data_IF_399020361021
#
_entry.id   IF_399020361021
#
_cell.length_a   1.000
_cell.length_b   1.000
_cell.length_c   1.000
_cell.angle_alpha   90.00
_cell.angle_beta   90.00
_cell.angle_gamma   90.00
#
_symmetry.space_group_name_H-M   'P 1'
#
loop_
_entity.id
_entity.type
_entity.pdbx_description
1 polymer ?
#
# COMPACT_ATOMS: atom_id res chain seq x y z
N UNK A 1 15.35 -11.25 7.04
CA UNK A 1 14.26 -10.16 6.04
C UNK A 1 12.94 -10.57 5.93
N UNK A 2 12.34 -9.81 6.10
CA UNK A 2 10.61 -9.80 5.94
C UNK A 2 10.46 -8.86 4.63
N UNK A 3 8.78 -9.10 3.63
CA UNK A 3 8.34 -8.12 2.90
C UNK A 3 6.88 -8.32 2.69
N UNK A 4 6.16 -7.56 3.47
CA UNK A 4 4.49 -7.20 4.00
C UNK A 4 4.01 -6.85 2.83
N UNK A 5 4.04 -5.83 1.60
CA UNK A 5 3.65 -5.67 0.43
C UNK A 5 4.04 -5.87 -0.91
N UNK A 6 2.84 -7.12 -1.10
CA UNK A 6 3.24 -7.85 -2.50
C UNK A 6 2.06 -8.29 -3.34
N UNK A 7 1.98 -8.27 -4.63
CA UNK A 7 1.40 -7.89 -5.46
C UNK A 7 0.95 -9.52 -6.09
N UNK A 8 0.04 -10.34 -6.42
CA UNK A 8 0.44 -11.81 -7.11
C UNK A 8 0.37 -11.27 -8.90
N UNK A 9 -0.32 -9.99 -8.96
CA UNK A 9 -1.04 -9.34 -10.09
C UNK A 9 -0.46 -8.21 -10.62
N UNK A 10 -0.15 -7.96 -11.57
CA UNK A 10 0.49 -6.59 -11.93
C UNK A 10 -0.20 -5.62 -12.35
N UNK A 11 -0.69 -4.32 -12.42
CA UNK A 11 -1.45 -3.37 -12.98
C UNK A 11 -1.64 -3.51 -14.48
N UNK A 12 -2.77 -3.27 -15.05
CA UNK A 12 -2.62 -3.15 -16.73
C UNK A 12 -2.19 -2.37 -17.37
N UNK A 13 -1.12 -1.72 -16.94
CA UNK A 13 -0.90 -0.57 -17.28
C UNK A 13 0.73 -1.31 -17.74
N UNK A 14 0.74 -2.49 -16.96
CA UNK A 14 2.59 -2.89 -17.00
C UNK A 14 2.54 -4.06 -18.31
N UNK A 15 2.97 -3.33 -19.18
CA UNK A 15 3.27 -4.21 -20.60
C UNK A 15 4.63 -5.27 -20.46
N UNK A 16 4.86 -5.82 -19.36
CA UNK A 16 5.80 -7.22 -19.56
C UNK A 16 5.04 -8.16 -18.82
N UNK A 17 5.25 -9.52 -19.11
CA UNK A 17 4.15 -10.55 -18.96
C UNK A 17 3.89 -11.15 -17.63
N UNK A 18 2.72 -11.29 -17.25
CA UNK A 18 2.20 -11.94 -16.16
C UNK A 18 1.46 -12.94 -16.13
N UNK A 19 0.83 -13.73 -15.29
CA UNK A 19 -0.46 -14.33 -14.88
C UNK A 19 -1.69 -13.70 -15.50
N UNK A 20 -2.53 -14.73 -16.53
CA UNK A 20 -3.92 -14.04 -16.53
C UNK A 20 -4.18 -13.71 -15.68
N UNK A 21 -5.06 -12.51 -15.44
CA UNK A 21 -5.87 -11.45 -14.25
C UNK A 21 -7.04 -12.72 -13.83
N UNK A 22 -6.77 -12.92 -12.32
CA UNK A 22 -7.52 -13.71 -11.72
C UNK A 22 -7.12 -15.31 -11.98
N UNK A 23 -5.94 -15.50 -12.71
CA UNK A 23 -5.31 -17.01 -12.42
C UNK A 23 -4.44 -17.04 -11.99
N UNK A 24 -4.27 -17.65 -10.96
CA UNK A 24 -2.82 -18.41 -10.09
C UNK A 24 -2.25 -19.49 -10.41
N UNK A 25 -1.23 -19.45 -11.53
CA UNK A 25 -0.41 -20.41 -12.01
C UNK A 25 0.24 -21.30 -10.78
N UNK A 26 0.31 -22.81 -11.52
CA UNK A 26 1.47 -23.36 -10.06
C UNK A 26 2.91 -22.34 -9.91
N UNK A 27 3.31 -22.49 -8.90
CA UNK A 27 4.71 -22.30 -8.95
C UNK A 27 4.84 -20.48 -8.81
N UNK A 28 3.43 -19.82 -8.86
CA UNK A 28 3.74 -18.71 -8.87
C UNK A 28 3.75 -17.86 -8.01
N UNK A 29 3.06 -18.23 -6.52
CA UNK A 29 3.67 -17.68 -5.30
C UNK A 29 5.00 -18.36 -4.51
N UNK A 30 5.44 -19.31 -5.06
CA UNK A 30 6.60 -19.93 -4.72
C UNK A 30 7.57 -19.35 -5.62
N UNK A 31 7.21 -18.87 -6.49
CA UNK A 31 8.71 -18.02 -6.85
C UNK A 31 9.23 -16.39 -5.99
N UNK A 32 8.00 -16.04 -5.67
CA UNK A 32 8.18 -15.25 -4.78
C UNK A 32 9.24 -15.84 -3.83
N UNK A 33 8.63 -16.29 -3.08
CA UNK A 33 9.29 -17.36 -1.81
C UNK A 33 10.65 -17.73 -2.25
N UNK A 34 10.94 -17.74 -3.61
CA UNK A 34 11.98 -18.71 -3.70
C UNK A 34 13.40 -17.25 -3.73
N UNK A 35 12.86 -16.29 -4.46
CA UNK A 35 13.39 -15.12 -4.57
C UNK A 35 13.88 -14.35 -3.62
N UNK A 36 12.57 -14.14 -2.26
CA UNK A 36 13.06 -13.79 -1.06
C UNK A 36 13.96 -14.33 -0.52
N UNK A 37 13.47 -15.49 -0.52
CA UNK A 37 14.91 -16.59 0.53
C UNK A 37 16.04 -16.62 -0.49
N UNK A 38 16.13 -16.15 -1.55
CA UNK A 38 17.60 -16.29 -2.35
C UNK A 38 18.43 -14.73 -1.61
N UNK A 39 17.66 -14.01 -1.03
CA UNK A 39 17.68 -12.58 -0.14
C UNK A 39 18.58 -12.72 0.75
N UNK A 40 17.65 -13.97 1.46
CA UNK A 40 18.02 -13.84 3.27
C UNK A 40 16.93 -13.58 3.89
N UNK A 41 15.95 -14.03 3.24
CA UNK A 41 14.09 -13.39 3.73
C UNK A 41 13.58 -14.83 4.67
N UNK A 42 12.69 -14.78 4.99
CA UNK A 42 11.95 -15.98 5.61
C UNK A 42 10.53 -15.67 6.14
N UNK A 43 9.90 -14.39 5.33
CA UNK A 43 8.07 -14.27 5.34
C UNK A 43 7.81 -12.98 4.49
N UNK A 44 6.59 -13.85 3.45
CA UNK A 44 6.28 -13.03 2.76
C UNK A 44 4.59 -12.39 3.59
N UNK A 45 4.47 -11.03 2.96
CA UNK A 45 2.88 -10.81 3.44
C UNK A 45 2.79 -10.37 1.62
N UNK A 46 1.35 -11.19 1.18
CA UNK A 46 0.82 -10.41 -0.07
C UNK A 46 -0.58 -9.83 0.51
N UNK A 47 -0.43 -8.21 -0.75
CA UNK A 47 -1.57 -7.60 0.10
C UNK A 47 -2.19 -6.88 -1.30
N UNK A 48 -3.27 -8.25 -2.12
CA UNK A 48 -3.63 -7.28 -3.14
C UNK A 48 -4.38 -6.01 -3.12
N UNK A 49 -5.04 -5.36 -4.16
CA UNK A 49 -5.54 -4.34 -4.34
C UNK A 49 -6.73 -4.79 -3.99
N UNK A 50 -7.93 -4.26 -3.13
CA UNK A 50 -8.99 -4.20 -2.95
C UNK A 50 -9.66 -3.90 -3.77
N UNK A 51 -9.53 -2.62 -4.61
CA UNK A 51 -10.63 -2.13 -6.08
C UNK A 51 -10.13 -3.17 -6.91
N UNK A 52 -9.23 -4.12 -7.00
CA UNK A 52 -9.30 -5.02 -8.18
C UNK A 52 -10.46 -6.00 -8.06
N UNK A 53 -10.68 -6.10 -6.92
CA UNK A 53 -11.86 -7.57 -7.02
C UNK A 53 -12.90 -6.93 -6.78
N UNK A 54 -13.59 -7.83 -7.75
CA UNK A 54 -15.15 -7.51 -8.60
C UNK A 54 -15.96 -7.69 -7.60
N UNK A 55 -15.91 -8.44 -6.38
CA UNK A 55 -16.50 -7.49 -4.51
C UNK A 55 -16.39 -6.81 -4.34
N UNK A 56 -15.79 -5.90 -4.32
CA UNK A 56 -16.01 -4.64 -4.10
C UNK A 56 -16.71 -3.31 -4.46
N UNK A 57 -16.49 -3.45 -5.97
CA UNK A 57 -17.58 -2.87 -6.68
C UNK A 57 -19.14 -2.44 -5.95
N UNK A 58 -19.49 -3.38 -5.57
CA UNK A 58 -20.53 -2.65 -5.06
C UNK A 58 -20.81 -1.97 -3.97
N UNK A 59 -19.80 -2.04 -2.90
CA UNK A 59 -19.45 -1.26 -1.90
C UNK A 59 -18.65 0.07 -2.27
N UNK A 60 -17.43 0.03 -2.89
CA UNK A 60 -16.57 1.82 -3.69
C UNK A 60 -17.85 2.03 -4.19
N UNK A 61 -18.81 1.68 -5.35
CA UNK A 61 -19.45 2.32 -5.62
C UNK A 61 -18.67 2.97 -6.78
N UNK A 62 -19.17 4.43 -6.91
CA UNK A 62 -18.54 5.33 -8.05
C UNK A 62 -17.73 6.21 -7.48
N UNK A 63 -16.76 6.10 -6.96
CA UNK A 63 -16.05 7.16 -5.85
C UNK A 63 -15.71 8.21 -6.88
N UNK A 64 -15.05 8.16 -7.76
CA UNK A 64 -14.75 8.80 -8.73
C UNK A 64 -15.13 10.24 -9.65
N UNK A 65 -17.05 9.91 -9.41
CA UNK A 65 -18.00 11.08 -10.06
C UNK A 65 -18.05 11.79 -9.06
N UNK A 66 -17.86 11.73 -7.40
CA UNK A 66 -17.63 12.73 -6.55
C UNK A 66 -17.02 13.94 -6.00
N UNK A 67 -17.20 15.59 -6.83
CA UNK A 67 -16.80 16.80 -6.44
C UNK A 67 -15.69 16.59 -7.73
N UNK A 68 -15.55 15.54 -8.78
CA UNK A 68 -14.46 15.38 -9.49
C UNK A 68 -14.62 15.63 -11.01
N UNK A 69 -13.56 17.10 -11.59
CA UNK A 69 -14.08 17.09 -12.42
C UNK A 69 -13.82 15.70 -13.97
N UNK A 70 -14.86 16.10 -14.44
CA UNK A 70 -15.38 14.90 -16.34
C UNK A 70 -14.71 14.56 -16.64
N UNK A 71 -13.35 14.80 -16.75
CA UNK A 71 -11.91 14.32 -17.75
C UNK A 71 -11.37 13.50 -16.81
N UNK A 72 -11.18 13.61 -15.81
CA UNK A 72 -10.63 13.07 -14.44
C UNK A 72 -11.28 11.64 -14.16
N UNK A 73 -12.63 12.19 -13.97
CA UNK A 73 -13.81 11.04 -13.72
C UNK A 73 -13.47 10.42 -14.70
N UNK A 74 -13.86 10.22 -15.74
CA UNK A 74 -13.58 9.52 -16.93
C UNK A 74 -12.39 8.41 -17.34
N UNK A 75 -11.31 9.01 -16.68
CA UNK A 75 -9.88 8.45 -16.50
C UNK A 75 -9.94 7.73 -15.30
N UNK A 76 -10.43 8.02 -14.33
CA UNK A 76 -10.20 6.59 -13.62
C UNK A 76 -11.41 6.23 -13.56
N UNK A 77 -12.64 6.22 -14.40
CA UNK A 77 -13.44 5.17 -14.40
C UNK A 77 -13.06 4.19 -15.14
N UNK A 78 -11.81 4.54 -16.31
CA UNK A 78 -11.59 3.85 -17.02
C UNK A 78 -10.32 3.08 -16.64
N UNK A 79 -9.51 3.55 -15.96
CA UNK A 79 -8.49 2.96 -14.89
C UNK A 79 -8.83 1.77 -13.64
N UNK A 80 -10.16 1.85 -13.67
CA UNK A 80 -10.37 0.92 -12.56
C UNK A 80 -11.46 0.01 -13.14
N UNK A 81 -11.83 0.14 -14.44
CA UNK A 81 -12.69 -0.93 -15.07
C UNK A 81 -11.71 -2.02 -15.92
N UNK A 82 -10.01 -1.44 -15.81
CA UNK A 82 -9.67 -1.88 -16.78
C UNK A 82 -8.53 -2.75 -15.88
N UNK A 83 -8.34 -2.31 -14.50
CA UNK A 83 -8.14 -3.17 -13.84
C UNK A 83 -8.61 -3.93 -12.97
N UNK A 84 -9.53 -4.08 -12.80
CA UNK A 84 -10.64 -4.87 -12.03
C UNK A 84 -11.00 -6.30 -12.56
N UNK A 85 -10.49 -7.27 -12.36
CA UNK A 85 -11.10 -8.61 -12.63
C UNK A 85 -10.52 -10.18 -11.56
N UNK A 86 -10.13 -8.97 -10.44
CA UNK A 86 -9.71 -10.50 -9.68
C UNK A 86 -11.54 -10.49 -8.70
N UNK A 87 -10.85 -12.05 -8.25
CA UNK A 87 -11.88 -12.12 -7.01
C UNK A 87 -11.18 -12.46 -5.72
N UNK A 88 -12.02 -11.74 -4.57
CA UNK A 88 -11.06 -11.85 -3.18
C UNK A 88 -11.11 -12.70 -2.95
N UNK A 89 -12.52 -13.81 -2.65
CA UNK A 89 -12.20 -15.06 -2.71
C UNK A 89 -11.65 -15.85 -3.20
N UNK A 90 -11.01 -15.93 -4.16
CA UNK A 90 -9.63 -16.33 -4.57
C UNK A 90 -8.49 -15.93 -4.50
N UNK A 91 -8.02 -15.07 -4.37
CA UNK A 91 -6.82 -14.12 -3.53
C UNK A 91 -7.01 -14.86 -2.40
N UNK A 92 -7.78 -15.18 -1.93
CA UNK A 92 -8.04 -14.94 -0.39
C UNK A 92 -7.81 -17.17 -0.11
N UNK A 93 -7.99 -17.83 -0.97
CA UNK A 93 -8.01 -19.02 -1.28
C UNK A 93 -6.83 -19.54 -1.24
N UNK A 94 -6.36 -18.78 -2.33
CA UNK A 94 -4.62 -19.12 -2.87
C UNK A 94 -3.22 -18.83 -1.99
N UNK A 95 -3.25 -17.80 -0.93
CA UNK A 95 -2.64 -17.32 -0.05
C UNK A 95 -3.11 -18.74 0.93
N UNK A 96 -4.24 -19.01 1.61
CA UNK A 96 -4.55 -19.95 2.82
C UNK A 96 -4.00 -21.56 2.20
N UNK A 97 -4.08 -21.71 0.77
CA UNK A 97 -3.64 -22.59 0.34
C UNK A 97 -2.02 -22.91 0.51
N UNK A 98 -1.64 -22.04 -0.06
CA UNK A 98 0.39 -21.26 -0.26
C UNK A 98 0.44 -22.09 1.98
N UNK A 99 -0.11 -21.41 2.41
CA UNK A 99 -0.01 -21.54 4.03
C UNK A 99 0.08 -22.64 4.22
N UNK A 100 -1.15 -23.87 3.89
CA UNK A 100 -1.35 -25.35 4.54
C UNK A 100 -0.23 -25.72 3.79
N UNK A 101 0.29 -25.28 2.66
CA UNK A 101 1.14 -26.22 1.96
C UNK A 101 2.60 -25.83 2.83
N UNK A 102 3.00 -25.16 3.63
CA UNK A 102 3.60 -24.84 4.76
C UNK A 102 4.62 -24.04 3.58
N UNK A 103 4.15 -22.70 3.04
CA UNK A 103 5.29 -21.46 2.22
C UNK A 103 4.70 -20.41 3.64
N UNK A 104 5.88 -20.14 3.52
CA UNK A 104 5.98 -18.86 4.91
C UNK A 104 5.54 -17.61 3.99
N UNK A 105 4.17 -17.56 3.92
CA UNK A 105 3.63 -16.30 3.62
C UNK A 105 2.72 -16.11 4.34
N UNK A 106 1.73 -14.49 4.31
CA UNK A 106 0.63 -13.86 4.63
C UNK A 106 -0.01 -13.80 4.38
N UNK A 107 -1.16 -13.80 4.62
CA UNK A 107 -2.82 -13.33 4.30
C UNK A 107 -2.70 -11.90 4.16
N UNK A 108 -2.30 -10.67 4.00
CA UNK A 108 -2.96 -9.44 3.94
C UNK A 108 -3.87 -8.65 2.89
N UNK A 109 -4.35 -7.57 2.79
CA UNK A 109 -5.24 -6.91 2.01
C UNK A 109 -4.67 -5.02 1.63
N UNK A 110 -4.52 -4.88 0.97
CA UNK A 110 -4.34 -3.16 0.38
C UNK A 110 -5.83 -2.80 0.12
N UNK A 111 -5.83 -2.12 1.39
CA UNK A 111 -7.58 -1.40 1.49
C UNK A 111 -7.45 0.17 0.83
N UNK A 112 -7.91 0.18 -0.09
CA UNK A 112 -8.09 1.80 -0.52
C UNK A 112 -9.19 2.15 0.43
N UNK A 113 -8.39 3.74 0.72
CA UNK A 113 -9.15 4.79 2.16
C UNK A 113 -10.54 5.42 1.37
N UNK A 114 -11.55 4.91 1.63
CA UNK A 114 -12.64 6.31 1.23
C UNK A 114 -13.45 6.41 2.70
N UNK A 115 -13.34 7.62 2.88
CA UNK A 115 -13.97 7.90 4.23
C UNK A 115 -15.51 6.85 4.16
N UNK A 116 -16.45 7.48 3.04
CA UNK A 116 -17.68 7.21 2.62
C UNK A 116 -17.70 5.97 2.93
N UNK A 117 -17.02 5.00 2.59
CA UNK A 117 -17.27 3.67 2.56
C UNK A 117 -16.55 2.56 3.22
N UNK A 118 -15.57 2.87 4.16
CA UNK A 118 -14.57 2.41 5.06
C UNK A 118 -15.68 1.31 5.83
N UNK A 119 -16.57 1.59 6.61
CA UNK A 119 -17.07 0.61 7.51
C UNK A 119 -17.85 -0.27 6.42
N UNK A 120 -18.02 -0.23 5.41
CA UNK A 120 -19.02 -1.59 4.12
C UNK A 120 -17.99 -1.78 3.88
N UNK A 121 -16.61 -1.34 3.38
CA UNK A 121 -15.45 -2.41 3.14
C UNK A 121 -15.27 -3.38 4.10
N UNK A 122 -15.07 -2.88 5.55
CA UNK A 122 -14.89 -3.42 6.68
C UNK A 122 -15.26 -4.94 6.83
N UNK A 123 -16.80 -4.44 6.58
CA UNK A 123 -17.99 -5.93 6.84
C UNK A 123 -17.57 -6.67 5.78
N UNK A 124 -17.54 -5.87 4.16
CA UNK A 124 -16.98 -6.84 3.36
C UNK A 124 -15.78 -8.06 3.62
N UNK A 125 -14.80 -7.47 4.07
CA UNK A 125 -13.55 -8.44 4.45
C UNK A 125 -13.72 -9.00 5.72
N UNK A 126 -14.20 -8.80 7.05
CA UNK A 126 -14.35 -9.24 8.04
C UNK A 126 -14.77 -10.81 7.92
N UNK A 127 -14.91 -11.54 6.91
CA UNK A 127 -15.14 -12.84 7.14
C UNK A 127 -13.89 -13.60 6.85
N UNK A 128 -12.54 -13.29 6.10
CA UNK A 128 -11.82 -13.54 6.12
C UNK A 128 -10.52 -13.58 7.36
N UNK A 129 -9.78 -14.56 6.89
CA UNK A 129 -8.50 -14.77 8.08
C UNK A 129 -7.39 -14.11 8.02
N UNK A 130 -7.58 -12.64 7.96
CA UNK A 130 -6.54 -11.95 7.35
C UNK A 130 -5.53 -11.88 8.35
N UNK A 131 -4.07 -12.00 8.27
CA UNK A 131 -3.12 -12.24 9.33
C UNK A 131 -2.81 -10.33 9.15
N UNK A 132 -2.90 -9.46 8.55
CA UNK A 132 -2.78 -8.19 8.52
C UNK A 132 -3.60 -6.96 7.41
N UNK A 133 -3.97 -6.01 7.81
CA UNK A 133 -3.94 -5.26 6.39
C UNK A 133 -3.42 -3.85 6.47
N UNK A 134 -3.18 -3.57 5.00
CA UNK A 134 -3.10 -2.15 5.31
C UNK A 134 -3.14 -1.09 4.69
N UNK A 135 -3.39 0.29 4.57
CA UNK A 135 -4.16 1.01 3.78
C UNK A 135 -3.65 2.07 2.92
N UNK A 136 -4.27 2.40 2.12
CA UNK A 136 -3.47 3.55 0.90
C UNK A 136 -4.57 4.74 0.38
N UNK A 137 -4.32 5.77 0.80
CA UNK A 137 -4.75 6.84 0.00
C UNK A 137 -3.97 6.73 -1.89
N UNK A 138 -4.67 6.24 -2.60
CA UNK A 138 -4.72 6.10 -3.95
C UNK A 138 -5.36 7.27 -4.70
N UNK A 139 -6.63 7.81 -4.21
CA UNK A 139 -7.37 8.66 -4.98
C UNK A 139 -7.77 10.14 -3.77
N UNK A 140 -7.61 10.94 -4.34
CA UNK A 140 -8.28 12.28 -3.43
C UNK A 140 -9.72 12.59 -5.11
N UNK A 141 -10.64 12.39 -4.64
CA UNK A 141 -11.93 12.25 -5.10
C UNK A 141 -11.50 11.38 -6.24
N UNK A 142 -11.68 11.36 -7.14
CA UNK A 142 -11.67 10.66 -8.47
C UNK A 142 -10.24 10.84 -9.26
N UNK A 143 -9.39 11.94 -8.51
CA UNK A 143 -7.73 12.02 -8.75
C UNK A 143 -7.00 11.10 -8.50
N UNK A 144 -6.46 9.90 -9.21
CA UNK A 144 -5.43 8.96 -8.82
C UNK A 144 -3.98 9.64 -8.55
N UNK A 145 -3.66 9.63 -7.39
CA UNK A 145 -2.31 10.84 -6.98
C UNK A 145 -1.47 10.45 -7.37
N UNK A 146 -1.04 8.58 -7.86
CA UNK A 146 -0.30 7.85 -7.93
C UNK A 146 -0.31 7.58 -9.71
N UNK A 147 -1.13 7.91 -10.66
CA UNK A 147 -1.23 7.56 -11.96
C UNK A 147 -0.63 8.62 -12.79
N UNK A 148 0.20 7.69 -13.83
CA UNK A 148 1.17 9.09 -14.77
C UNK A 148 -0.16 9.45 -15.54
N UNK A 149 -0.85 9.43 -15.75
CA UNK A 149 -1.88 9.61 -16.64
C UNK A 149 -2.57 10.71 -16.04
N UNK A 150 -2.39 11.17 -14.39
CA UNK A 150 -3.21 11.83 -13.85
C UNK A 150 -2.27 13.21 -13.17
N UNK A 151 -1.09 13.07 -13.61
CA UNK A 151 -0.28 14.38 -12.95
C UNK A 151 -0.62 15.50 -13.63
N UNK A 152 -1.60 16.08 -14.70
CA UNK A 152 -1.91 16.67 -14.79
C UNK A 152 -2.18 17.99 -13.54
N UNK A 153 -3.43 17.29 -12.70
CA UNK A 153 -3.70 17.28 -11.69
C UNK A 153 -3.17 18.34 -10.46
N UNK A 154 -1.76 17.89 -10.67
CA UNK A 154 -0.88 18.79 -9.96
C UNK A 154 -0.67 20.71 -10.09
N UNK A 155 -0.80 20.81 -11.80
CA UNK A 155 -0.75 21.85 -12.17
C UNK A 155 -2.34 22.48 -12.36
N UNK A 156 -3.39 21.27 -11.93
CA UNK A 156 -4.88 21.99 -11.67
C UNK A 156 -4.98 22.65 -10.51
N UNK A 157 -4.76 21.86 -9.69
CA UNK A 157 -4.60 22.30 -8.10
C UNK A 157 -3.73 22.92 -7.30
N UNK A 158 -2.61 23.47 -7.96
CA UNK A 158 -1.89 23.59 -7.61
C UNK A 158 -1.10 22.77 -6.31
N UNK A 159 0.02 22.49 -6.17
CA UNK A 159 0.92 21.37 -5.56
C UNK A 159 0.80 21.17 -4.17
N UNK A 160 0.63 22.65 -3.37
CA UNK A 160 0.32 22.70 -1.59
C UNK A 160 -0.72 22.12 -1.93
N UNK A 161 -2.21 22.63 -2.42
CA UNK A 161 -3.47 21.93 -2.46
C UNK A 161 -3.20 20.68 -2.17
N UNK A 162 -2.41 19.96 -3.75
CA UNK A 162 -2.93 19.02 -4.10
C UNK A 162 -2.01 17.70 -2.70
N UNK A 163 -0.73 18.46 -2.26
CA UNK A 163 -0.62 17.97 -0.98
C UNK A 163 -1.68 17.70 0.52
N UNK A 164 -1.79 18.86 0.74
CA UNK A 164 -2.88 19.35 1.70
C UNK A 164 -4.17 18.22 1.54
N UNK A 165 -4.73 18.11 0.46
CA UNK A 165 -5.76 17.51 0.11
C UNK A 165 -5.78 15.97 0.36
N UNK A 166 -4.08 15.80 0.19
CA UNK A 166 -3.90 14.05 0.22
C UNK A 166 -3.55 13.81 1.45
N UNK A 167 -2.42 14.38 2.25
CA UNK A 167 -2.57 14.30 3.94
C UNK A 167 -3.77 14.05 4.46
N UNK A 168 -4.81 14.82 4.72
CA UNK A 168 -6.22 15.33 5.04
C UNK A 168 -6.45 13.82 4.81
N UNK A 169 -6.53 13.13 3.88
CA UNK A 169 -7.08 11.40 3.68
C UNK A 169 -6.01 10.70 4.91
N UNK A 170 -4.59 10.59 4.75
CA UNK A 170 -3.60 9.79 5.12
C UNK A 170 -4.19 10.12 6.67
N UNK A 171 -4.43 11.25 7.14
CA UNK A 171 -4.35 11.68 8.32
C UNK A 171 -6.00 10.73 9.28
N UNK A 172 -6.81 11.21 8.15
CA UNK A 172 -8.04 10.62 8.05
C UNK A 172 -8.41 8.90 8.13
N UNK A 173 -7.56 8.33 7.46
CA UNK A 173 -7.19 6.62 7.41
C UNK A 173 -6.38 6.24 8.49
N UNK A 174 -5.08 7.16 9.04
CA UNK A 174 -4.81 7.19 10.57
C UNK A 174 -5.33 7.00 11.85
N UNK A 175 -6.42 8.17 11.58
CA UNK A 175 -7.18 8.34 12.62
C UNK A 175 -8.59 7.05 12.69
N UNK A 176 -8.70 6.45 11.58
CA UNK A 176 -9.97 5.59 11.39
C UNK A 176 -9.51 4.21 12.73
N UNK A 177 -8.38 3.70 12.51
CA UNK A 177 -7.94 2.52 13.11
C UNK A 177 -8.67 0.99 12.49
N UNK A 178 -8.99 1.31 10.99
CA UNK A 178 -9.80 0.81 10.26
C UNK A 178 -8.46 -0.46 9.70
N UNK A 179 -7.57 -0.33 9.95
CA UNK A 179 -6.56 -1.07 9.18
C UNK A 179 -5.37 -1.02 10.09
N UNK A 180 -4.01 -1.84 9.70
CA UNK A 180 -3.02 -2.15 10.82
C UNK A 180 -1.86 -1.58 10.30
N UNK A 181 -1.45 -1.49 9.24
CA UNK A 181 -0.48 -0.65 8.39
C UNK A 181 -0.54 0.79 7.62
N UNK A 182 -0.21 2.01 7.71
CA UNK A 182 -0.32 2.98 6.54
C UNK A 182 1.13 2.41 5.23
N UNK A 183 0.50 2.22 4.77
CA UNK A 183 1.20 1.69 2.99
C UNK A 183 1.70 3.31 2.60
N UNK A 184 2.92 3.27 2.15
CA UNK A 184 3.61 4.64 1.30
C UNK A 184 2.79 6.03 1.71
N UNK A 185 2.94 6.20 2.69
CA UNK A 185 2.01 7.55 2.89
C UNK A 185 2.59 9.01 2.71
N UNK A 186 3.55 8.95 1.85
CA UNK A 186 3.92 9.97 1.02
C UNK A 186 4.22 9.52 -0.54
N UNK A 187 3.38 8.92 -1.21
CA UNK A 187 3.16 7.87 -2.39
C UNK A 187 2.64 9.44 -3.47
N UNK A 188 2.09 10.81 -2.83
CA UNK A 188 1.95 12.12 -3.76
C UNK A 188 2.93 12.62 -4.36
N UNK A 189 4.46 12.32 -3.62
CA UNK A 189 5.50 12.27 -4.28
C UNK A 189 5.98 11.95 -5.53
N UNK A 190 5.21 10.83 -6.04
CA UNK A 190 5.74 10.09 -6.60
C UNK A 190 6.75 10.01 -7.49
N UNK A 191 5.82 10.95 -8.92
CA UNK A 191 6.50 12.13 -9.91
C UNK A 191 7.31 12.80 -9.71
N UNK A 192 7.35 13.41 -8.37
CA UNK A 192 8.26 14.16 -8.00
C UNK A 192 7.63 15.83 -7.93
N UNK A 193 6.76 15.86 -7.83
CA UNK A 193 5.89 17.21 -7.66
C UNK A 193 6.04 17.24 -5.84
N UNK A 194 6.57 17.85 -5.64
CA UNK A 194 6.69 18.58 -3.76
C UNK A 194 6.28 20.40 -3.53
N UNK A 195 5.68 20.51 -2.74
CA UNK A 195 5.83 21.93 -2.05
C UNK A 195 7.33 22.32 -1.83
N UNK A 196 7.42 23.65 -1.90
CA UNK A 196 8.63 24.31 -1.82
C UNK A 196 9.47 24.20 -0.73
N UNK A 197 8.59 24.26 0.40
CA UNK A 197 8.97 23.76 1.89
C UNK A 197 8.40 22.35 2.40
N UNK A 198 9.47 21.64 3.09
CA UNK A 198 8.87 20.59 3.92
C UNK A 198 7.41 20.41 4.84
N UNK A 199 6.84 20.27 4.41
CA UNK A 199 5.14 20.00 4.64
C UNK A 199 5.27 19.68 6.00
N UNK A 200 5.67 19.65 7.15
CA UNK A 200 5.82 18.93 8.77
C UNK A 200 4.77 19.20 9.37
N UNK A 201 3.59 20.01 9.19
CA UNK A 201 2.97 20.23 9.61
C UNK A 201 1.47 19.09 8.95
N UNK A 202 1.54 18.90 8.06
CA UNK A 202 0.95 17.43 7.91
C UNK A 202 1.24 16.54 7.92
N UNK A 203 2.78 16.26 7.73
CA UNK A 203 3.19 14.99 8.17
C UNK A 203 3.02 14.61 9.99
N UNK A 204 2.48 15.91 10.98
CA UNK A 204 2.50 16.03 12.43
C UNK A 204 0.96 15.40 12.44
N UNK A 205 0.37 15.62 11.63
CA UNK A 205 -1.11 15.41 11.48
C UNK A 205 -1.81 13.69 11.53
N UNK A 206 -1.08 13.33 10.43
CA UNK A 206 -1.02 11.89 10.12
C UNK A 206 -0.26 11.32 11.00
N UNK A 207 0.98 11.48 12.15
CA UNK A 207 1.75 10.64 13.05
C UNK A 207 0.96 10.75 14.44
N UNK A 208 0.41 11.97 14.21
CA UNK A 208 -0.80 12.13 15.45
C UNK A 208 -1.51 11.03 16.03
N UNK A 209 -2.27 11.01 14.72
CA UNK A 209 -3.47 10.09 14.25
C UNK A 209 -3.07 8.64 14.29
N UNK A 210 -1.98 8.36 14.26
CA UNK A 210 -1.24 6.88 13.94
C UNK A 210 -0.41 6.56 15.13
N UNK A 211 -0.54 7.40 16.02
CA UNK A 211 -0.22 7.14 17.40
C UNK A 211 -1.56 6.85 18.37
N UNK A 212 -2.13 7.63 18.14
CA UNK A 212 -3.58 7.35 18.57
C UNK A 212 -4.61 6.03 18.48
N UNK A 213 -4.69 5.70 17.18
CA UNK A 213 -5.13 4.44 16.47
C UNK A 213 -4.38 3.57 16.46
N UNK A 214 -2.70 3.30 17.28
CA UNK A 214 -1.52 2.14 17.04
C UNK A 214 -1.22 1.56 16.11
N UNK A 215 -1.78 2.38 14.69
CA UNK A 215 -1.50 1.91 13.67
C UNK A 215 -0.13 1.91 13.30
N UNK A 216 0.97 0.96 12.36
CA UNK A 216 2.18 0.85 12.11
C UNK A 216 2.30 1.71 11.07
N UNK A 217 3.62 1.85 10.13
CA UNK A 217 3.89 2.83 8.95
C UNK A 217 4.84 1.82 8.32
N UNK A 218 4.39 1.64 6.97
CA UNK A 218 5.31 1.35 5.73
C UNK A 218 6.41 1.69 5.76
N UNK A 219 7.67 0.85 5.49
CA UNK A 219 8.80 1.64 5.11
C UNK A 219 9.14 0.70 3.93
N UNK A 220 8.81 1.29 2.36
CA UNK A 220 8.82 0.68 1.09
C UNK A 220 9.82 1.29 0.20
N UNK A 221 10.05 0.01 -0.78
CA UNK A 221 11.30 0.72 -1.42
C UNK A 221 10.51 0.95 -2.80
N UNK A 222 9.02 0.85 -2.79
CA UNK A 222 8.46 1.39 -4.34
C UNK A 222 8.82 2.47 -4.88
N UNK A 223 8.85 3.28 -3.91
CA UNK A 223 9.35 4.73 -4.76
C UNK A 223 11.26 4.49 -5.34
N UNK A 224 11.81 3.91 -5.05
CA UNK A 224 13.38 3.89 -5.79
C UNK A 224 12.91 3.39 -7.09
N UNK A 225 11.75 2.65 -7.15
CA UNK A 225 11.84 2.37 -8.33
C UNK A 225 10.34 3.14 -9.55
N UNK A 226 10.34 4.50 -8.57
CA UNK A 226 9.60 5.43 -9.64
C UNK A 226 10.35 6.76 -9.83
N UNK A 227 9.80 7.89 -10.36
CA UNK A 227 10.40 9.05 -11.12
C UNK A 227 10.85 9.42 -9.59
N UNK A 228 10.63 9.54 -8.73
CA UNK A 228 11.21 10.18 -7.39
C UNK A 228 12.67 9.67 -6.85
N UNK A 229 12.33 8.36 -7.05
CA UNK A 229 13.84 7.79 -6.43
C UNK A 229 13.81 7.74 -5.22
N UNK A 230 13.16 7.50 -4.49
CA UNK A 230 13.24 7.49 -2.69
C UNK A 230 12.14 6.63 -2.25
N UNK A 231 12.48 6.17 -1.17
CA UNK A 231 11.66 5.38 -0.13
C UNK A 231 10.07 6.23 0.01
N UNK A 232 9.87 5.47 0.34
CA UNK A 232 8.33 6.18 1.12
C UNK A 232 8.58 5.60 2.49
N UNK A 233 8.03 6.46 3.74
CA UNK A 233 8.26 7.19 3.88
C UNK A 233 9.52 8.31 3.55
N UNK A 234 9.67 9.62 3.12
CA UNK A 234 10.96 10.57 2.84
C UNK A 234 11.95 10.45 4.18
N UNK A 235 12.86 10.19 4.24
CA UNK A 235 13.56 10.23 5.54
C UNK A 235 13.57 11.61 6.89
N UNK A 236 12.94 12.19 6.55
CA UNK A 236 12.49 13.48 7.24
C UNK A 236 11.32 13.02 8.15
N UNK A 237 10.43 12.65 7.05
CA UNK A 237 8.97 11.85 7.54
C UNK A 237 9.01 10.60 8.36
N UNK A 238 9.92 9.50 7.50
CA UNK A 238 9.79 8.53 8.95
C UNK A 238 11.16 8.84 10.25
N UNK A 239 11.78 9.26 10.40
CA UNK A 239 12.57 10.29 11.40
C UNK A 239 11.33 10.55 12.04
N UNK A 240 10.77 11.49 12.24
CA UNK A 240 9.71 12.18 12.66
C UNK A 240 8.81 10.42 13.19
N UNK A 241 7.81 10.07 12.42
CA UNK A 241 7.18 9.03 12.82
C UNK A 241 7.95 7.93 14.06
N UNK A 242 9.38 7.82 13.99
CA UNK A 242 10.36 7.17 14.91
C UNK A 242 10.13 7.88 16.36
N UNK A 243 10.52 9.33 16.19
CA UNK A 243 10.66 10.52 17.08
C UNK A 243 9.33 10.08 17.77
N UNK A 244 8.30 9.88 17.54
CA UNK A 244 6.79 10.03 18.21
C UNK A 244 6.16 8.52 18.45
N UNK A 245 7.48 7.14 17.80
CA UNK A 245 7.48 5.91 18.32
C UNK A 245 6.05 5.01 17.92
N UNK A 246 6.18 5.43 16.42
CA UNK A 246 5.24 4.66 15.71
C UNK A 246 6.17 3.30 14.76
N UNK A 247 5.08 2.23 15.27
CA UNK A 247 6.12 1.40 14.86
C UNK A 247 6.36 1.08 13.37
N UNK A 248 7.01 0.06 12.68
CA UNK A 248 7.28 0.11 11.22
C UNK A 248 7.23 -1.56 10.88
N UNK A 249 6.77 -1.67 9.56
CA UNK A 249 7.11 -2.70 8.38
C UNK A 249 7.92 -2.78 7.46
N UNK A 250 8.32 -3.34 6.97
CA UNK A 250 8.71 -3.62 5.73
C UNK A 250 8.36 -3.63 4.54
N UNK A 251 8.77 -3.29 3.68
CA UNK A 251 8.15 -3.51 2.12
C UNK A 251 8.53 -3.32 0.94
N UNK A 252 8.37 -4.23 -0.59
CA UNK A 252 8.93 -3.74 -1.23
C UNK A 252 7.67 -3.24 -2.28
N UNK A 253 6.57 -3.41 -1.97
CA UNK A 253 5.65 -3.34 -3.19
C UNK A 253 5.44 -4.01 -4.81
N UNK A 254 5.99 -4.83 -4.40
CA UNK A 254 6.68 -6.08 -5.69
C UNK A 254 5.33 -6.44 -6.40
N UNK A 255 5.36 -6.18 -7.66
CA UNK A 255 4.35 -6.84 -8.22
C UNK A 255 4.67 -7.75 -9.64
N UNK A 256 5.48 -8.48 -9.49
CA UNK A 256 6.40 -9.75 -9.64
C UNK A 256 7.07 -10.26 -8.76
N UNK A 257 7.51 -11.76 -8.57
CA UNK A 257 8.61 -12.33 -8.26
C UNK A 257 9.40 -12.21 -7.68
N UNK A 258 10.52 -11.43 -9.20
CA UNK A 258 11.69 -10.62 -8.77
C UNK A 258 11.88 -9.24 -7.67
N UNK A 259 10.77 -8.86 -7.85
CA UNK A 259 10.34 -7.32 -6.87
C UNK A 259 10.44 -8.03 -5.66
N UNK A 260 10.04 -9.05 -5.05
CA UNK A 260 10.31 -9.13 -3.72
C UNK A 260 11.75 -9.66 -2.67
N UNK A 261 11.28 -8.63 -1.93
CA UNK A 261 12.31 -7.98 -0.81
C UNK A 261 13.32 -7.14 -1.88
N UNK A 262 12.71 -6.66 -3.32
CA UNK A 262 13.89 -5.69 -3.89
C UNK A 262 14.06 -4.35 -2.97
N UNK A 263 15.23 -4.13 -2.99
CA UNK A 263 16.49 -3.02 -2.29
C UNK A 263 16.37 -2.92 -1.19
N UNK A 264 16.15 -4.18 0.07
CA UNK A 264 15.62 -4.75 1.13
C UNK A 264 16.58 -4.06 1.67
N UNK A 265 18.16 -4.13 1.63
CA UNK A 265 19.32 -3.42 2.38
C UNK A 265 19.12 -1.76 2.34
N UNK A 266 18.86 -1.01 1.28
CA UNK A 266 18.31 0.17 1.39
C UNK A 266 17.08 0.63 2.19
N UNK A 267 16.23 -0.47 2.13
CA UNK A 267 15.02 -0.19 3.51
C UNK A 267 15.60 -0.57 4.87
N UNK A 268 16.28 -0.94 5.13
CA UNK A 268 16.74 -1.41 6.60
C UNK A 268 17.83 0.06 6.85
N UNK A 269 18.57 0.31 5.89
CA UNK A 269 19.45 1.54 6.28
C UNK A 269 18.61 2.68 6.66
N UNK A 270 17.63 2.79 6.22
CA UNK A 270 16.77 3.67 6.19
C UNK A 270 15.77 3.74 7.08
N UNK A 271 15.36 2.95 7.77
CA UNK A 271 14.88 2.64 8.84
C UNK A 271 16.08 2.63 10.01
N UNK A 272 17.37 1.98 10.24
CA UNK A 272 18.27 2.48 10.78
C UNK A 272 18.36 3.93 11.40
N UNK A 273 18.53 4.15 9.99
CA UNK A 273 19.20 5.85 9.70
C UNK A 273 18.20 6.73 10.59
N UNK A 274 16.69 6.39 10.17
CA UNK A 274 15.75 7.01 11.26
C UNK A 274 15.74 6.48 12.77
N UNK A 275 16.47 5.91 13.40
CA UNK A 275 16.29 5.16 14.52
C UNK A 275 15.75 3.73 15.07
N UNK A 276 14.89 3.17 14.27
CA UNK A 276 14.29 2.04 14.51
C UNK A 276 15.14 0.71 14.73
N UNK A 277 15.24 0.05 15.66
CA UNK A 277 15.76 -1.34 16.09
C UNK A 277 14.85 -2.18 15.99
N UNK A 278 13.57 -2.83 15.69
CA UNK A 278 12.55 -3.31 15.02
C UNK A 278 11.90 -3.24 14.36
N UNK A 279 10.87 -4.29 14.13
CA UNK A 279 9.62 -3.85 13.30
C UNK A 279 8.76 -4.96 14.05
N UNK A 280 7.57 -4.66 13.49
CA UNK A 280 5.93 -5.56 13.75
C UNK A 280 6.19 -7.08 12.84
N UNK A 281 5.60 -7.91 13.39
CA UNK A 281 5.73 -9.24 12.65
C UNK A 281 4.14 -9.15 13.15
N UNK A 282 3.16 -9.83 11.91
CA UNK A 282 1.93 -9.44 12.35
C UNK A 282 1.08 -11.28 12.15
N UNK A 283 0.61 -11.70 13.20
CA UNK A 283 -0.45 -13.46 13.63
C UNK A 283 -1.87 -12.77 13.46
N UNK A 284 -2.64 -12.78 12.42
CA UNK A 284 -4.14 -12.65 12.85
C UNK A 284 -4.82 -11.63 13.24
N UNK A 285 -4.15 -10.38 12.51
CA UNK A 285 -3.90 -8.93 12.87
C UNK A 285 -3.67 -8.38 14.50
N UNK A 286 -2.66 -9.66 15.18
CA UNK A 286 -1.89 -9.03 16.16
C UNK A 286 -0.40 -8.96 15.95
N UNK A 287 0.06 -7.87 16.05
CA UNK A 287 1.19 -7.52 16.48
C UNK A 287 2.48 -8.27 17.06
N UNK A 288 3.52 -8.48 16.64
CA UNK A 288 4.64 -9.22 17.46
C UNK A 288 6.15 -8.52 17.16
N UNK A 289 6.84 -7.46 17.83
CA UNK A 289 8.14 -6.62 17.52
C UNK A 289 8.64 -7.64 17.11
N UNK A 290 9.83 -8.05 16.04
CA UNK A 290 11.32 -8.15 16.03
C UNK A 290 12.53 -7.52 16.11
N UNK A 291 13.58 -7.59 15.72
CA UNK A 291 14.46 -7.25 15.28
C UNK A 291 14.32 -6.88 14.18
N UNK A 292 14.98 -5.70 13.39
CA UNK A 292 15.22 -5.12 12.46
C UNK A 292 16.74 -5.76 11.41
#
# INVERSE_FOLDING_TARGET
MSDYHLHLHPHADDDRPGPPVGEYPAGHIEAYVETLMRRGGGELGFTEHLYRCAEAQPVLGRFWEDGTDPDTAKFTEEMVRTDQGLSLEGYVTEIVAAKERGLPVKLGLEVDFFPETIDAVLELIAPYPWDFLIGSVHWVGGWSVDSEGSTVEFERRGIDTAWEQYFALEAELAASGSVDVLAHVDVVKKYGYRPVSEPLELYASVIEAAVSSGMAVEVSSQGLRKPVGEIYPSPIFLRMFQEAGVPITLASDGHRPEEAGYAHDQVVSAARDAGYTAKLHFDRRSPTEIVL
#
